data_IF_649922940165
#
_entry.id   IF_649922940165
#
_cell.length_a   1.000
_cell.length_b   1.000
_cell.length_c   1.000
_cell.angle_alpha   90.00
_cell.angle_beta   90.00
_cell.angle_gamma   90.00
#
_symmetry.space_group_name_H-M   'P 1'
#
loop_
_entity.id
_entity.type
_entity.pdbx_description
1 polymer ?
#
# COMPACT_ATOMS: atom_id res chain seq x y z
N UNK A 1 -16.32 -17.85 30.15
CA UNK A 1 -15.16 -18.30 29.44
C UNK A 1 -15.40 -16.98 28.09
N UNK A 2 -14.11 -16.35 28.27
CA UNK A 2 -14.29 -15.09 27.33
C UNK A 2 -12.79 -16.06 26.34
N UNK A 3 -13.19 -15.93 24.67
CA UNK A 3 -11.92 -16.99 23.99
C UNK A 3 -10.70 -15.89 24.18
N UNK A 4 -9.59 -16.41 23.58
CA UNK A 4 -8.39 -16.09 23.51
C UNK A 4 -8.72 -14.94 22.33
N UNK A 5 -8.12 -13.73 22.93
CA UNK A 5 -8.12 -12.65 21.80
C UNK A 5 -6.26 -12.75 21.26
N UNK A 6 -6.76 -12.97 19.81
CA UNK A 6 -5.83 -13.24 18.87
C UNK A 6 -4.96 -11.79 18.78
N UNK A 7 -4.08 -11.69 19.49
CA UNK A 7 -2.79 -10.75 19.62
C UNK A 7 -1.50 -11.57 18.91
N UNK A 8 -1.57 -11.62 17.34
CA UNK A 8 -1.01 -12.54 16.99
C UNK A 8 -0.65 -11.56 15.44
N UNK A 9 0.61 -11.35 14.95
CA UNK A 9 1.39 -11.67 15.79
C UNK A 9 2.43 -10.86 14.60
N UNK A 10 4.32 -10.54 14.73
CA UNK A 10 5.26 -10.13 13.71
C UNK A 10 5.16 -10.61 12.67
N UNK A 11 4.99 -10.03 11.87
CA UNK A 11 4.98 -9.93 10.27
C UNK A 11 6.45 -10.96 9.99
N UNK A 12 6.25 -11.97 9.30
CA UNK A 12 7.49 -13.01 9.17
C UNK A 12 7.56 -12.53 7.29
N UNK A 13 9.32 -12.81 7.25
CA UNK A 13 9.69 -12.71 5.72
C UNK A 13 9.03 -13.23 4.87
N UNK A 14 8.18 -14.26 5.28
CA UNK A 14 7.66 -15.29 4.13
C UNK A 14 6.32 -14.95 4.24
N UNK A 15 5.52 -14.08 4.64
CA UNK A 15 3.99 -13.27 3.97
C UNK A 15 4.32 -12.06 3.04
N UNK A 16 5.07 -12.45 2.10
CA UNK A 16 4.63 -11.84 0.53
C UNK A 16 3.21 -12.20 0.48
N UNK A 17 2.35 -11.74 0.72
CA UNK A 17 0.94 -11.67 -0.47
C UNK A 17 0.65 -11.67 -2.11
N UNK A 18 -0.18 -12.23 -2.35
CA UNK A 18 -0.26 -11.87 -3.84
C UNK A 18 -0.13 -10.18 -4.26
N UNK A 19 -0.90 -9.95 -3.62
CA UNK A 19 -0.87 -7.77 -3.50
C UNK A 19 0.67 -7.55 -3.76
N UNK A 20 1.31 -7.75 -2.47
CA UNK A 20 2.44 -7.03 -2.28
C UNK A 20 3.54 -7.37 -3.61
N UNK A 21 3.10 -8.81 -4.19
CA UNK A 21 3.84 -9.16 -5.36
C UNK A 21 3.36 -8.15 -6.92
N UNK A 22 2.26 -8.35 -6.43
CA UNK A 22 1.86 -6.95 -7.70
C UNK A 22 2.22 -5.73 -7.75
N UNK A 23 2.13 -5.63 -6.19
CA UNK A 23 2.36 -3.95 -6.40
C UNK A 23 4.08 -3.87 -6.39
N UNK A 24 4.97 -5.02 -6.55
CA UNK A 24 6.42 -4.69 -6.72
C UNK A 24 6.37 -4.76 -7.99
N UNK A 25 5.63 -5.64 -9.34
CA UNK A 25 5.49 -5.78 -10.44
C UNK A 25 5.32 -4.12 -10.76
N UNK A 26 4.19 -3.71 -10.67
CA UNK A 26 3.63 -2.06 -11.03
C UNK A 26 4.64 -1.18 -10.80
N UNK A 27 5.99 -1.09 -9.26
CA UNK A 27 6.56 -0.54 -8.97
C UNK A 27 8.02 -0.84 -10.08
N UNK A 28 8.22 -1.87 -10.64
CA UNK A 28 9.63 -1.80 -11.40
C UNK A 28 9.16 -1.48 -12.65
N UNK A 29 7.86 -2.42 -13.12
CA UNK A 29 7.62 -1.91 -14.46
C UNK A 29 7.76 -0.28 -14.34
N UNK A 30 7.56 0.79 -13.89
CA UNK A 30 7.53 1.86 -13.94
C UNK A 30 8.94 2.71 -13.64
N UNK A 31 9.84 1.60 -13.12
CA UNK A 31 11.31 2.11 -12.77
C UNK A 31 11.74 2.65 -10.90
N UNK A 32 10.46 2.23 -10.47
CA UNK A 32 10.57 1.95 -8.66
C UNK A 32 11.34 1.00 -8.63
N UNK A 33 12.98 1.18 -7.80
CA UNK A 33 13.28 -0.26 -7.49
C UNK A 33 13.55 0.30 -5.71
N UNK A 34 12.49 0.13 -4.99
CA UNK A 34 11.80 0.37 -3.43
C UNK A 34 11.83 -0.87 -2.88
N UNK A 35 12.06 -1.21 -1.56
CA UNK A 35 11.52 -2.29 -0.45
C UNK A 35 10.15 -1.43 0.34
N UNK A 36 8.79 -2.34 0.01
CA UNK A 36 7.95 -1.83 0.38
C UNK A 36 7.70 -2.41 1.96
N UNK A 37 7.78 -1.24 3.09
CA UNK A 37 7.14 -1.33 4.14
C UNK A 37 5.94 -1.98 4.94
N UNK A 38 4.88 -1.21 4.27
CA UNK A 38 3.88 -1.28 4.32
C UNK A 38 2.60 -0.94 2.95
N UNK A 39 1.17 -1.63 2.90
CA UNK A 39 0.79 -0.78 1.73
C UNK A 39 -0.88 -0.80 2.58
N UNK A 40 -1.65 0.35 1.81
CA UNK A 40 -2.98 0.30 2.19
C UNK A 40 -3.84 0.68 1.38
N UNK A 41 -4.53 0.00 1.07
CA UNK A 41 -5.99 -0.62 -0.21
C UNK A 41 -6.64 1.00 0.18
N UNK A 42 -7.13 2.06 -0.33
CA UNK A 42 -7.74 2.94 0.16
C UNK A 42 -9.26 3.35 -1.16
N UNK A 43 -9.22 2.07 -2.15
CA UNK A 43 -10.40 2.25 -3.07
C UNK A 43 -10.50 1.29 -3.22
N UNK A 44 -11.41 0.36 -3.59
CA UNK A 44 -11.79 -0.79 -4.53
C UNK A 44 -12.81 -0.33 -5.36
N UNK A 45 -12.75 -0.78 -6.73
CA UNK A 45 -14.20 -0.61 -7.59
C UNK A 45 -13.89 -1.48 -8.07
N UNK A 46 -14.76 -2.26 -7.58
CA UNK A 46 -15.78 -3.84 -7.61
C UNK A 46 -15.03 -4.96 -8.05
N UNK A 47 -13.19 -4.86 -7.08
CA UNK A 47 -12.11 -5.45 -7.24
C UNK A 47 -11.30 -5.48 -8.91
N UNK A 48 -11.74 -4.74 -10.17
CA UNK A 48 -11.24 -4.59 -11.14
C UNK A 48 -10.37 -3.38 -11.39
N UNK A 49 -10.38 -2.72 -10.60
CA UNK A 49 -9.06 -1.24 -9.71
C UNK A 49 -8.49 -1.48 -8.36
N UNK A 50 -7.96 -1.26 -7.98
CA UNK A 50 -7.70 -0.96 -6.27
C UNK A 50 -6.67 -0.51 -6.16
N UNK A 51 -6.74 0.88 -5.52
CA UNK A 51 -5.65 1.89 -5.08
C UNK A 51 -5.34 1.33 -3.92
N UNK A 52 -4.10 1.61 -4.01
CA UNK A 52 -3.10 1.44 -3.03
C UNK A 52 -2.20 2.91 -2.62
N UNK A 53 -1.76 3.13 -1.51
CA UNK A 53 -0.68 4.09 -1.21
C UNK A 53 0.13 2.88 -0.69
N UNK A 54 1.64 2.50 -1.14
CA UNK A 54 2.44 2.08 -0.76
C UNK A 54 3.64 2.75 0.07
N UNK A 55 4.10 2.35 1.02
CA UNK A 55 5.45 3.41 2.40
C UNK A 55 6.20 2.26 2.01
N UNK A 56 7.39 2.86 1.23
CA UNK A 56 8.59 2.16 1.40
C UNK A 56 9.75 2.70 2.72
N UNK A 57 10.88 1.44 2.22
CA UNK A 57 11.48 1.77 3.73
C UNK A 57 12.42 3.21 3.47
N UNK A 58 12.54 3.92 2.92
CA UNK A 58 13.22 4.98 2.47
C UNK A 58 12.09 6.29 2.65
N UNK A 59 11.10 5.84 3.58
CA UNK A 59 10.17 6.69 4.11
C UNK A 59 9.41 8.09 2.67
N UNK A 60 9.10 7.12 1.82
CA UNK A 60 8.21 7.82 0.39
C UNK A 60 6.98 6.82 0.44
N UNK A 61 6.02 7.62 0.02
CA UNK A 61 4.81 6.99 -0.51
C UNK A 61 4.16 7.49 -1.93
N UNK A 62 3.74 6.09 -2.33
CA UNK A 62 3.63 5.91 -3.34
C UNK A 62 1.97 5.64 -3.86
N UNK A 63 1.18 6.46 -4.67
CA UNK A 63 -0.13 6.41 -4.93
C UNK A 63 0.01 5.41 -6.38
N UNK A 64 -1.15 4.53 -6.47
CA UNK A 64 -0.69 3.62 -7.46
C UNK A 64 -1.84 2.70 -7.50
N UNK A 65 -2.30 2.15 -8.58
CA UNK A 65 -3.21 1.30 -9.08
C UNK A 65 -2.72 -0.11 -9.38
N UNK A 66 -3.65 -1.49 -9.07
CA UNK A 66 -3.75 -2.80 -9.15
C UNK A 66 -4.74 -2.71 -10.23
N UNK A 67 -4.66 -2.53 -11.60
CA UNK A 67 -5.61 -2.94 -12.91
C UNK A 67 -5.45 -4.12 -14.04
N UNK A 68 -5.88 -3.97 -14.68
CA UNK A 68 -5.69 -4.25 -16.34
C UNK A 68 -4.90 -3.29 -16.69
N UNK A 69 -4.54 -2.07 -16.38
CA UNK A 69 -3.67 -0.85 -16.61
C UNK A 69 -3.19 0.07 -15.41
N UNK A 70 -2.51 -1.27 -14.39
CA UNK A 70 -1.77 -0.49 -13.56
C UNK A 70 -0.43 0.79 -13.45
N UNK A 71 -0.68 1.74 -12.86
CA UNK A 71 0.10 2.87 -13.26
C UNK A 71 0.73 3.10 -11.82
N UNK A 72 1.61 4.10 -11.42
CA UNK A 72 2.03 4.90 -10.60
C UNK A 72 1.59 6.66 -11.05
N UNK A 73 0.82 6.86 -10.26
CA UNK A 73 0.16 8.18 -9.82
C UNK A 73 0.88 9.53 -9.22
N UNK A 74 1.38 8.64 -8.40
CA UNK A 74 2.53 10.07 -7.30
C UNK A 74 3.25 9.47 -6.53
N UNK A 75 4.56 9.84 -6.77
CA UNK A 75 5.50 10.07 -5.59
C UNK A 75 5.77 10.92 -4.31
N UNK A 76 5.44 10.55 -3.24
CA UNK A 76 5.53 11.55 -1.93
C UNK A 76 6.76 11.78 -1.17
N UNK A 77 7.46 12.64 -1.49
CA UNK A 77 8.47 12.14 -0.40
C UNK A 77 8.71 13.49 0.71
N UNK A 78 9.06 12.98 2.32
CA UNK A 78 9.15 13.67 3.12
C UNK A 78 7.92 13.68 3.96
N UNK A 79 7.12 13.28 3.74
CA UNK A 79 5.67 13.00 4.40
C UNK A 79 5.67 12.22 5.50
N UNK A 80 5.16 12.64 6.55
CA UNK A 80 4.77 11.37 7.73
C UNK A 80 3.61 11.04 7.28
N UNK A 81 3.07 9.83 7.89
CA UNK A 81 1.88 8.85 7.82
C UNK A 81 0.95 9.45 8.32
N UNK A 82 0.93 10.21 9.40
CA UNK A 82 -0.20 11.32 9.65
C UNK A 82 -0.40 12.22 8.99
N UNK A 83 0.33 13.45 7.95
CA UNK A 83 0.21 13.99 6.81
C UNK A 83 -0.62 13.18 6.16
N UNK A 84 -0.38 12.15 5.48
CA UNK A 84 -0.95 11.14 4.23
C UNK A 84 -2.45 10.66 5.22
N UNK A 85 -2.77 10.38 6.09
CA UNK A 85 -3.73 10.33 6.89
C UNK A 85 -4.81 11.20 6.69
N UNK A 86 -4.26 13.11 6.88
CA UNK A 86 -4.69 13.76 7.06
C UNK A 86 -5.41 14.10 5.24
N UNK A 87 -4.52 13.96 4.41
CA UNK A 87 -4.76 14.32 3.16
C UNK A 87 -6.19 12.90 2.89
N UNK A 88 -6.06 11.86 3.30
CA UNK A 88 -6.85 11.03 3.20
C UNK A 88 -8.47 11.01 3.45
N UNK A 89 -8.48 11.84 5.13
CA UNK A 89 -9.56 11.98 5.90
C UNK A 89 -10.05 13.21 5.10
N UNK A 90 -10.09 13.68 4.52
CA UNK A 90 -10.20 15.37 3.58
C UNK A 90 -11.20 14.61 2.14
N UNK A 91 -11.05 13.35 2.01
CA UNK A 91 -11.49 12.79 1.16
C UNK A 91 -12.43 11.68 1.13
N UNK A 92 -12.80 11.43 2.42
CA UNK A 92 -14.05 10.60 2.70
C UNK A 92 -15.05 11.36 3.13
N UNK A 93 -16.08 11.58 2.21
CA UNK A 93 -17.29 12.35 3.29
C UNK A 93 -17.72 11.00 3.56
#
# INVERSE_FOLDING_TARGET
MIGPVEIAGQLSIFDMDETKIKLYEVLEANGYHCEIRSYYLHNDYLGEVKYFFVRTTDDMIIDMCLSQFSEVFTVYEGFSEIEIQKIYRGRLQ
#
